data_IF_299807915215
#
_entry.id   IF_299807915215
#
_cell.length_a   1.000
_cell.length_b   1.000
_cell.length_c   1.000
_cell.angle_alpha   90.00
_cell.angle_beta   90.00
_cell.angle_gamma   90.00
#
_symmetry.space_group_name_H-M   'P 1'
#
loop_
_entity.id
_entity.type
_entity.pdbx_description
1 polymer ?
#
# COMPACT_ATOMS: atom_id res chain seq x y z
N UNK A 1 -7.03 30.75 5.50
CA UNK A 1 -5.84 31.11 5.24
C UNK A 1 -5.06 30.33 4.72
N UNK A 2 -5.20 29.48 3.41
CA UNK A 2 -3.70 28.70 3.09
C UNK A 2 -3.62 28.81 1.65
N UNK A 3 -2.43 28.16 1.97
CA UNK A 3 -1.25 28.71 0.70
C UNK A 3 -1.36 27.71 -0.05
N UNK A 4 -1.96 28.02 -1.34
CA UNK A 4 -1.27 26.95 -2.81
C UNK A 4 0.24 26.99 -3.05
N UNK A 5 1.02 26.12 -2.59
CA UNK A 5 2.23 25.81 -3.12
C UNK A 5 2.01 25.49 -4.80
N UNK A 6 2.58 26.19 -5.99
CA UNK A 6 2.68 26.46 -6.81
C UNK A 6 3.96 26.16 -7.67
N UNK A 7 4.11 24.50 -7.63
CA UNK A 7 5.06 24.41 -8.80
C UNK A 7 5.16 24.43 -10.10
N UNK A 8 6.11 25.82 -10.84
CA UNK A 8 6.32 25.52 -12.16
C UNK A 8 7.21 24.66 -12.39
N UNK A 9 6.64 23.65 -13.68
CA UNK A 9 7.92 23.13 -14.77
C UNK A 9 8.32 24.35 -15.50
N UNK A 10 9.86 24.35 -15.67
CA UNK A 10 10.52 24.83 -16.65
C UNK A 10 11.99 24.11 -16.76
N UNK A 11 12.21 23.01 -17.52
CA UNK A 11 13.31 23.66 -17.77
C UNK A 11 13.78 22.80 -19.41
N UNK A 12 13.97 23.35 -20.48
CA UNK A 12 14.36 23.15 -21.77
C UNK A 12 15.12 22.17 -22.59
N UNK A 13 14.89 21.29 -23.15
CA UNK A 13 15.79 20.18 -24.23
C UNK A 13 16.54 20.88 -25.74
N UNK A 14 17.52 21.51 -24.84
CA UNK A 14 18.45 21.93 -26.04
C UNK A 14 19.60 20.52 -26.05
N UNK A 15 19.47 19.71 -27.11
CA UNK A 15 20.56 19.26 -27.78
C UNK A 15 21.06 19.36 -28.90
N UNK A 16 22.47 19.66 -28.16
CA UNK A 16 23.30 20.12 -29.45
C UNK A 16 24.12 18.99 -29.45
N UNK A 17 24.19 18.63 -31.01
CA UNK A 17 25.06 16.99 -31.42
C UNK A 17 26.76 17.85 -30.95
N UNK A 18 27.43 17.38 -30.30
CA UNK A 18 28.57 17.58 -30.48
C UNK A 18 29.41 16.11 -30.72
N UNK A 19 30.32 16.00 -32.02
CA UNK A 19 31.25 15.06 -32.24
C UNK A 19 32.17 15.17 -31.48
N UNK A 20 33.34 13.95 -30.62
CA UNK A 20 34.31 14.33 -29.87
C UNK A 20 34.86 13.43 -30.61
N UNK A 21 36.38 13.60 -31.47
CA UNK A 21 37.28 12.84 -31.78
C UNK A 21 37.98 13.04 -30.52
N UNK A 22 38.77 11.89 -30.89
CA UNK A 22 40.45 11.11 -30.05
C UNK A 22 41.16 12.07 -29.51
N UNK A 23 41.24 11.81 -27.98
CA UNK A 23 42.69 12.30 -27.70
C UNK A 23 43.62 12.03 -26.34
N UNK A 24 44.31 11.33 -26.18
CA UNK A 24 45.36 10.90 -25.08
C UNK A 24 45.56 11.43 -24.00
N UNK A 25 45.58 10.79 -23.11
CA UNK A 25 47.07 10.76 -22.10
C UNK A 25 46.98 11.81 -21.29
N UNK A 26 46.71 11.84 -19.76
CA UNK A 26 47.94 12.24 -18.70
C UNK A 26 47.50 11.83 -17.09
N UNK A 27 48.40 11.20 -16.39
CA UNK A 27 48.85 11.29 -15.32
C UNK A 27 47.34 11.46 -13.73
N UNK A 28 47.31 10.43 -13.26
CA UNK A 28 47.89 10.28 -11.79
C UNK A 28 47.92 10.76 -10.74
N UNK A 29 47.17 10.38 -9.97
CA UNK A 29 47.19 10.69 -8.54
C UNK A 29 46.79 9.42 -7.77
N UNK A 30 47.90 8.88 -7.17
CA UNK A 30 47.85 7.67 -6.42
C UNK A 30 47.24 7.98 -4.97
N UNK A 31 46.35 6.83 -5.17
CA UNK A 31 45.06 6.20 -4.14
C UNK A 31 45.51 5.06 -4.22
N UNK A 32 46.23 4.32 -3.24
CA UNK A 32 46.03 2.72 -2.72
C UNK A 32 44.59 2.01 -2.93
N UNK A 33 43.50 1.91 -3.54
CA UNK A 33 42.76 1.41 -3.64
C UNK A 33 42.90 -0.17 -3.27
N UNK A 34 42.88 -0.52 -2.25
CA UNK A 34 43.27 -2.24 -1.91
C UNK A 34 42.71 -2.65 -2.74
N UNK A 35 43.82 -3.85 -3.27
CA UNK A 35 43.30 -5.08 -4.73
C UNK A 35 42.06 -5.04 -4.36
N UNK A 36 41.05 -4.71 -5.76
CA UNK A 36 40.11 -4.95 -5.43
C UNK A 36 39.45 -6.76 -5.64
N UNK A 37 38.95 -6.90 -4.67
CA UNK A 37 38.12 -8.29 -4.60
C UNK A 37 37.41 -8.58 -5.53
N UNK A 38 38.61 -9.89 -5.92
CA UNK A 38 38.03 -10.31 -7.40
C UNK A 38 36.06 -10.80 -6.85
N UNK A 39 35.11 -10.15 -7.44
CA UNK A 39 34.10 -10.62 -7.14
C UNK A 39 33.33 -12.07 -7.39
N UNK A 40 33.98 -12.71 -6.67
CA UNK A 40 33.76 -14.59 -7.16
C UNK A 40 32.09 -14.62 -7.64
N UNK A 41 31.49 -14.52 -8.55
CA UNK A 41 30.47 -14.62 -9.23
C UNK A 41 29.83 -16.22 -8.79
N UNK A 42 28.21 -16.33 -8.35
CA UNK A 42 27.67 -16.68 -7.66
C UNK A 42 26.66 -17.47 -8.61
N UNK A 43 26.83 -19.15 -9.28
CA UNK A 43 26.07 -19.43 -10.51
C UNK A 43 26.87 -19.52 -11.73
N UNK A 44 25.78 -20.15 -12.97
CA UNK A 44 26.32 -20.07 -13.94
C UNK A 44 26.58 -18.86 -14.89
N UNK A 45 28.13 -18.55 -15.14
CA UNK A 45 28.45 -17.03 -15.04
C UNK A 45 28.15 -16.22 -16.35
N UNK A 46 27.32 -17.20 -17.64
CA UNK A 46 27.06 -17.26 -19.02
C UNK A 46 25.37 -16.80 -19.02
N UNK A 47 24.47 -17.33 -17.61
CA UNK A 47 23.53 -17.36 -17.89
C UNK A 47 22.23 -16.69 -16.69
N UNK A 48 21.14 -15.60 -17.16
CA UNK A 48 20.54 -14.85 -15.93
C UNK A 48 19.93 -16.09 -15.35
N UNK A 49 19.82 -15.42 -13.83
CA UNK A 49 19.00 -16.65 -13.43
C UNK A 49 17.62 -16.28 -13.08
N UNK A 50 17.02 -15.68 -14.45
CA UNK A 50 15.65 -15.05 -14.64
C UNK A 50 15.46 -16.14 -15.85
N UNK A 51 16.03 -15.31 -17.03
CA UNK A 51 15.43 -16.00 -17.86
C UNK A 51 16.71 -17.14 -18.78
N UNK A 52 17.81 -17.48 -18.08
CA UNK A 52 18.58 -18.23 -18.61
C UNK A 52 19.43 -17.68 -20.10
N UNK A 53 19.08 -16.56 -20.39
CA UNK A 53 19.61 -15.92 -21.26
C UNK A 53 20.82 -15.69 -21.39
N UNK A 54 22.07 -15.97 -22.36
CA UNK A 54 23.43 -15.09 -22.29
C UNK A 54 23.54 -13.45 -21.41
N UNK A 55 24.32 -13.54 -20.42
CA UNK A 55 24.44 -12.38 -19.74
C UNK A 55 25.88 -11.73 -20.08
N UNK A 56 25.32 -10.52 -20.85
CA UNK A 56 26.81 -9.94 -21.45
C UNK A 56 27.60 -9.25 -20.22
N UNK A 57 29.04 -9.18 -20.79
CA UNK A 57 29.99 -8.81 -19.76
C UNK A 57 29.50 -7.93 -18.73
N UNK A 58 28.81 -6.42 -19.62
CA UNK A 58 28.13 -5.48 -19.01
C UNK A 58 27.14 -5.69 -18.37
N UNK A 59 26.12 -6.68 -18.47
CA UNK A 59 24.90 -7.30 -17.63
C UNK A 59 25.10 -6.68 -16.12
N UNK A 60 24.16 -6.02 -16.01
CA UNK A 60 23.32 -5.93 -14.72
C UNK A 60 23.48 -7.06 -13.37
N UNK A 61 24.78 -6.35 -12.81
CA UNK A 61 25.07 -7.28 -11.76
C UNK A 61 24.01 -6.50 -10.40
N UNK A 62 22.97 -7.02 -10.11
CA UNK A 62 22.37 -6.89 -8.22
C UNK A 62 23.25 -6.85 -7.67
N UNK A 63 24.03 -5.95 -7.03
CA UNK A 63 24.59 -5.94 -5.52
C UNK A 63 24.38 -6.57 -4.64
N UNK A 64 23.02 -6.65 -4.60
CA UNK A 64 22.06 -7.38 -3.80
C UNK A 64 22.36 -8.61 -2.96
N UNK A 65 21.94 -9.05 -4.35
CA UNK A 65 21.19 -10.69 -4.76
C UNK A 65 23.10 -11.51 -5.14
N UNK A 66 23.78 -10.84 -5.50
CA UNK A 66 25.04 -11.26 -6.54
C UNK A 66 24.65 -12.08 -7.39
N UNK A 67 23.39 -11.64 -8.01
CA UNK A 67 23.20 -12.27 -9.47
C UNK A 67 23.23 -11.38 -10.68
N UNK A 68 23.78 -11.88 -11.68
CA UNK A 68 23.64 -11.39 -12.84
C UNK A 68 22.59 -11.35 -13.86
N UNK A 69 21.89 -10.14 -14.33
CA UNK A 69 20.82 -9.99 -14.96
C UNK A 69 20.81 -9.60 -16.10
N UNK A 70 20.39 -9.82 -17.19
CA UNK A 70 20.57 -9.25 -18.41
C UNK A 70 19.97 -7.79 -18.24
N UNK A 71 20.07 -6.94 -18.96
CA UNK A 71 19.30 -5.83 -18.86
C UNK A 71 18.04 -5.77 -19.20
N UNK A 72 17.39 -6.15 -20.02
CA UNK A 72 16.36 -6.58 -19.74
C UNK A 72 15.67 -7.61 -18.65
N UNK A 73 15.90 -7.76 -17.33
CA UNK A 73 15.70 -8.67 -16.61
C UNK A 73 15.69 -7.37 -15.51
N UNK A 74 17.26 -6.58 -15.67
CA UNK A 74 17.17 -4.98 -15.00
C UNK A 74 15.93 -4.25 -14.71
N UNK A 75 15.60 -3.92 -15.98
CA UNK A 75 14.85 -2.65 -15.75
C UNK A 75 13.33 -2.94 -14.45
N UNK A 76 13.11 -3.84 -14.79
CA UNK A 76 12.27 -4.47 -13.69
C UNK A 76 12.39 -4.08 -11.87
N UNK A 77 13.65 -4.04 -11.84
CA UNK A 77 14.24 -3.93 -10.57
C UNK A 77 14.41 -3.01 -9.49
N UNK A 78 13.63 -1.59 -9.98
CA UNK A 78 13.96 -0.70 -9.55
C UNK A 78 12.71 -0.15 -8.12
N UNK A 79 12.91 0.47 -6.78
CA UNK A 79 12.34 0.77 -5.82
C UNK A 79 10.60 1.44 -6.08
N UNK A 80 9.89 0.69 -5.13
CA UNK A 80 10.27 0.02 -3.92
C UNK A 80 10.17 -1.66 -3.89
N UNK A 81 10.56 -2.56 -4.84
CA UNK A 81 10.14 -3.72 -4.55
C UNK A 81 10.92 -4.48 -2.97
N UNK A 82 9.59 -5.17 -2.57
CA UNK A 82 9.02 -6.21 -1.80
C UNK A 82 10.27 -7.14 -1.91
N UNK A 83 10.99 -6.84 -0.38
CA UNK A 83 12.47 -8.48 -0.58
C UNK A 83 11.75 -9.39 0.39
N UNK A 84 11.69 -10.68 -0.23
CA UNK A 84 10.93 -12.06 -0.02
C UNK A 84 12.93 -12.71 0.52
N UNK A 85 12.11 -13.66 1.70
CA UNK A 85 13.33 -14.88 2.14
C UNK A 85 12.62 -15.92 2.09
N UNK A 86 12.95 -17.34 1.22
CA UNK A 86 12.72 -18.22 2.41
C UNK A 86 13.12 -18.77 3.14
N UNK A 87 12.00 -19.26 3.90
CA UNK A 87 12.21 -19.85 5.15
C UNK A 87 12.49 -21.19 5.92
N UNK A 88 12.16 -22.30 4.16
CA UNK A 88 12.66 -23.67 4.39
C UNK A 88 14.22 -24.22 4.37
N UNK A 89 14.50 -24.42 5.15
CA UNK A 89 15.70 -25.19 5.85
C UNK A 89 16.53 -25.74 5.21
N UNK A 90 15.70 -26.42 4.49
CA UNK A 90 16.01 -27.63 3.62
C UNK A 90 15.71 -27.34 2.25
N UNK A 91 15.61 -26.27 1.49
CA UNK A 91 15.32 -25.84 0.86
C UNK A 91 16.89 -25.32 -0.13
N UNK A 92 17.81 -25.31 -0.98
CA UNK A 92 18.11 -25.09 -1.29
C UNK A 92 18.72 -23.33 -1.81
N UNK A 93 17.37 -22.65 -1.43
CA UNK A 93 17.07 -21.07 -1.79
C UNK A 93 16.91 -20.69 -0.28
N UNK A 94 16.99 -21.12 0.79
CA UNK A 94 16.74 -20.83 2.05
C UNK A 94 17.68 -19.34 1.91
N UNK A 95 17.04 -18.53 3.37
CA UNK A 95 17.53 -17.65 3.56
C UNK A 95 18.16 -16.30 1.99
N UNK A 96 17.81 -16.90 0.74
CA UNK A 96 18.17 -16.01 -0.52
C UNK A 96 17.43 -14.99 -0.53
N UNK A 97 17.70 -13.95 -0.31
CA UNK A 97 16.91 -12.83 -0.87
C UNK A 97 16.23 -12.76 -2.56
N UNK A 98 14.93 -12.31 -2.96
CA UNK A 98 14.33 -12.36 -4.26
C UNK A 98 13.75 -11.13 -4.22
N UNK A 99 13.40 -10.64 -5.58
CA UNK A 99 12.67 -9.16 -5.49
C UNK A 99 11.07 -9.93 -5.88
N UNK A 100 9.76 -8.76 -5.79
CA UNK A 100 8.60 -9.14 -5.99
C UNK A 100 8.48 -8.84 -8.15
N UNK A 101 9.16 -9.23 -8.58
CA UNK A 101 9.60 -8.91 -10.03
C UNK A 101 10.14 -10.60 -10.03
N UNK A 102 10.64 -11.08 -9.53
CA UNK A 102 10.94 -12.99 -9.70
C UNK A 102 9.83 -13.30 -9.17
N UNK A 103 9.15 -13.12 -8.20
CA UNK A 103 8.39 -13.83 -7.56
C UNK A 103 7.09 -13.19 -7.36
N UNK A 104 6.30 -13.48 -8.17
CA UNK A 104 5.06 -12.88 -8.58
C UNK A 104 3.89 -12.91 -6.93
N UNK A 105 2.91 -12.35 -6.51
CA UNK A 105 2.48 -12.11 -5.48
C UNK A 105 0.92 -13.21 -5.86
N UNK A 106 0.62 -13.99 -5.02
CA UNK A 106 -0.53 -14.83 -5.02
C UNK A 106 -1.70 -14.20 -4.53
N UNK A 107 -2.98 -13.85 -5.30
CA UNK A 107 -4.16 -13.24 -4.00
C UNK A 107 -4.52 -14.79 -3.15
N UNK A 108 -4.78 -14.39 -2.05
CA UNK A 108 -5.46 -15.52 -1.83
C UNK A 108 -6.78 -14.95 -0.84
N UNK A 109 -7.86 -15.10 -1.38
CA UNK A 109 -9.01 -14.91 -0.65
C UNK A 109 -9.37 -15.44 0.94
N UNK A 110 -8.95 -14.30 1.91
CA UNK A 110 -9.28 -14.25 3.66
C UNK A 110 -10.86 -14.67 3.61
N UNK A 111 -11.20 -15.62 4.75
CA UNK A 111 -12.32 -15.28 5.44
C UNK A 111 -12.93 -13.70 5.79
N UNK A 112 -13.90 -13.54 5.45
CA UNK A 112 -14.51 -12.32 5.45
C UNK A 112 -13.90 -11.86 6.35
N UNK A 113 -13.84 -10.53 6.76
CA UNK A 113 -13.77 -9.61 8.55
C UNK A 113 -14.82 -9.32 8.29
N UNK A 114 -16.23 -9.53 9.41
CA UNK A 114 -17.32 -9.17 9.88
C UNK A 114 -17.17 -8.30 10.87
N UNK A 115 -17.85 -6.95 10.63
CA UNK A 115 -17.70 -5.95 11.83
C UNK A 115 -18.74 -5.35 11.64
N UNK A 116 -19.27 -4.59 12.93
CA UNK A 116 -20.59 -4.06 12.98
C UNK A 116 -20.48 -2.51 12.77
N UNK A 117 -20.81 -1.94 12.01
CA UNK A 117 -20.84 -0.69 11.74
C UNK A 117 -21.94 0.30 12.55
N UNK A 118 -21.52 1.12 13.11
CA UNK A 118 -23.15 1.95 13.62
C UNK A 118 -23.21 3.01 12.74
N UNK A 119 -24.38 2.75 11.83
CA UNK A 119 -25.25 3.70 11.00
C UNK A 119 -26.13 4.58 11.97
N UNK A 120 -25.60 5.67 11.76
CA UNK A 120 -26.40 7.18 12.70
C UNK A 120 -27.91 7.00 12.10
N UNK A 121 -28.53 7.84 13.01
CA UNK A 121 -29.58 7.50 12.88
C UNK A 121 -30.24 8.98 12.75
N UNK A 122 -30.99 9.15 12.68
CA UNK A 122 -31.91 10.71 12.08
C UNK A 122 -32.40 11.40 13.72
N UNK A 123 -31.77 11.04 14.46
CA UNK A 123 -31.86 11.91 16.08
C UNK A 123 -31.72 12.90 16.65
N UNK A 124 -30.59 13.95 16.07
CA UNK A 124 -30.24 15.01 15.85
C UNK A 124 -31.90 15.80 15.60
N UNK A 125 -31.99 15.16 14.03
CA UNK A 125 -33.29 16.36 13.41
C UNK A 125 -34.67 15.59 13.85
N UNK A 126 -34.68 14.98 14.54
CA UNK A 126 -36.00 14.55 15.40
C UNK A 126 -35.76 14.99 16.66
N UNK A 127 -34.89 15.22 17.43
CA UNK A 127 -34.83 16.29 18.65
C UNK A 127 -35.01 17.44 18.05
N UNK A 128 -35.11 18.11 17.32
CA UNK A 128 -35.11 19.26 16.94
C UNK A 128 -36.78 19.51 16.24
N UNK A 129 -37.13 18.73 15.55
CA UNK A 129 -38.62 18.37 15.48
C UNK A 129 -39.34 18.35 17.00
N UNK A 130 -38.98 18.09 17.54
CA UNK A 130 -39.29 17.86 19.41
C UNK A 130 -39.40 19.36 19.96
N UNK A 131 -38.33 19.80 19.77
CA UNK A 131 -37.79 20.98 20.49
C UNK A 131 -38.85 22.19 19.74
N UNK A 132 -38.91 21.85 18.53
CA UNK A 132 -40.03 22.95 17.83
C UNK A 132 -41.45 22.97 18.22
N UNK A 133 -41.66 21.63 18.49
CA UNK A 133 -43.37 21.17 18.99
C UNK A 133 -43.52 21.38 20.34
N UNK A 134 -42.34 21.85 21.12
CA UNK A 134 -42.12 22.42 22.48
C UNK A 134 -42.36 23.60 22.21
N UNK A 135 -41.93 24.52 21.37
CA UNK A 135 -42.04 25.73 21.71
C UNK A 135 -43.56 26.40 21.13
N UNK A 136 -43.78 25.57 20.10
CA UNK A 136 -45.31 25.50 19.91
C UNK A 136 -46.50 25.78 20.81
N UNK A 137 -46.61 24.25 21.23
CA UNK A 137 -47.24 24.18 22.61
C UNK A 137 -47.23 24.75 23.67
N UNK A 138 -45.98 25.38 24.47
CA UNK A 138 -45.67 26.08 25.12
C UNK A 138 -46.57 27.74 24.59
N UNK A 139 -46.10 28.53 23.46
CA UNK A 139 -46.86 29.09 23.28
C UNK A 139 -48.18 29.47 23.20
N UNK A 140 -49.14 28.27 23.03
CA UNK A 140 -50.43 28.21 23.41
C UNK A 140 -51.02 28.04 25.03
N UNK A 141 -49.92 27.40 25.62
CA UNK A 141 -50.56 26.03 26.69
C UNK A 141 -49.30 26.48 27.89
N UNK A 142 -49.93 25.68 28.68
CA UNK A 142 -48.72 25.64 29.83
C UNK A 142 -47.29 25.02 29.66
N UNK A 143 -46.37 25.22 30.51
CA UNK A 143 -44.78 24.59 30.55
C UNK A 143 -44.68 23.27 30.10
N UNK A 144 -46.03 22.43 31.47
CA UNK A 144 -46.06 20.78 31.77
C UNK A 144 -45.98 20.83 30.44
N UNK A 145 -48.02 20.87 30.08
CA UNK A 145 -48.07 20.77 28.44
C UNK A 145 -47.23 20.10 27.06
N UNK A 146 -46.48 21.61 27.48
CA UNK A 146 -44.91 21.31 26.08
C UNK A 146 -44.10 20.54 27.11
N UNK A 147 -43.97 20.70 28.10
CA UNK A 147 -43.09 19.25 28.03
C UNK A 147 -43.22 17.77 27.78
N UNK A 148 -44.28 17.18 28.35
CA UNK A 148 -44.73 16.28 28.17
C UNK A 148 -45.08 16.23 26.57
N UNK A 149 -45.49 17.23 25.72
CA UNK A 149 -45.59 16.64 24.44
C UNK A 149 -44.57 16.44 23.07
N UNK A 150 -43.45 17.04 23.97
CA UNK A 150 -42.23 17.21 23.32
C UNK A 150 -41.30 15.61 23.68
N UNK A 151 -41.42 15.16 25.35
CA UNK A 151 -41.17 13.79 25.77
C UNK A 151 -42.19 12.67 24.54
N UNK A 152 -43.44 12.93 24.56
CA UNK A 152 -44.22 12.09 23.50
C UNK A 152 -44.17 12.01 22.29
N UNK A 153 -43.27 12.75 22.18
CA UNK A 153 -42.96 13.46 20.52
C UNK A 153 -41.87 12.38 19.76
N UNK A 154 -40.86 12.70 20.82
CA UNK A 154 -39.54 12.29 20.79
C UNK A 154 -39.85 10.64 20.98
N UNK A 155 -39.84 10.45 22.26
CA UNK A 155 -40.20 8.96 22.67
C UNK A 155 -41.25 8.38 21.55
N UNK A 156 -42.35 8.37 21.72
CA UNK A 156 -43.19 7.46 21.00
C UNK A 156 -43.26 7.87 19.46
N UNK A 157 -43.53 8.68 18.96
CA UNK A 157 -43.52 9.36 17.83
C UNK A 157 -42.17 8.66 17.17
N UNK A 158 -41.24 9.24 17.87
CA UNK A 158 -39.68 8.55 17.75
C UNK A 158 -39.47 6.93 16.97
N UNK A 159 -40.03 5.96 18.46
CA UNK A 159 -40.09 4.98 18.40
C UNK A 159 -41.14 4.15 17.01
N UNK A 160 -42.39 5.04 16.93
CA UNK A 160 -43.06 4.42 15.81
C UNK A 160 -42.61 4.66 14.70
N UNK A 161 -42.36 5.72 14.21
CA UNK A 161 -41.38 5.75 13.32
C UNK A 161 -40.17 5.23 13.16
N UNK A 162 -39.37 4.49 13.36
CA UNK A 162 -38.68 3.46 13.86
C UNK A 162 -38.60 2.22 13.79
N UNK A 163 -40.02 2.07 14.26
CA UNK A 163 -40.99 0.80 13.93
C UNK A 163 -41.46 0.40 12.38
N UNK A 164 -41.99 1.54 12.37
CA UNK A 164 -41.92 1.77 10.26
C UNK A 164 -40.67 1.78 9.25
N UNK A 165 -39.69 1.48 9.90
CA UNK A 165 -38.44 1.40 9.19
C UNK A 165 -37.90 2.25 8.90
N UNK A 166 -38.01 3.92 9.51
CA UNK A 166 -37.46 5.11 9.62
C UNK A 166 -36.21 4.96 10.37
N UNK A 167 -34.91 4.73 10.47
CA UNK A 167 -33.29 4.96 11.03
C UNK A 167 -33.75 6.37 11.87
N UNK A 168 -34.25 6.21 13.02
CA UNK A 168 -34.62 7.59 14.00
C UNK A 168 -33.02 7.51 15.04
N UNK A 169 -33.40 6.46 15.89
CA UNK A 169 -32.11 6.07 16.72
C UNK A 169 -31.13 5.38 16.80
N UNK A 170 -30.47 4.93 15.29
CA UNK A 170 -29.50 4.12 14.28
C UNK A 170 -29.96 2.80 14.51
N UNK A 171 -28.88 2.09 14.01
CA UNK A 171 -28.96 0.97 13.71
C UNK A 171 -27.32 0.40 13.65
N UNK A 172 -27.44 -0.86 13.86
CA UNK A 172 -25.63 -2.08 13.42
C UNK A 172 -26.22 -2.20 12.51
N UNK A 173 -25.17 -1.83 11.28
CA UNK A 173 -25.50 -2.68 10.07
C UNK A 173 -24.00 -3.70 10.37
N UNK A 174 -24.05 -5.02 9.52
CA UNK A 174 -23.11 -5.73 10.14
C UNK A 174 -22.47 -5.95 8.39
N UNK A 175 -21.12 -5.09 8.17
CA UNK A 175 -20.43 -5.08 7.00
C UNK A 175 -19.36 -6.21 7.21
N UNK A 176 -19.67 -7.10 5.77
CA UNK A 176 -18.63 -8.17 5.42
C UNK A 176 -17.75 -7.29 4.24
N UNK A 177 -16.31 -7.33 5.24
CA UNK A 177 -15.61 -7.07 4.24
C UNK A 177 -15.12 -8.13 3.78
N UNK A 178 -15.01 -8.41 1.96
CA UNK A 178 -14.01 -9.15 1.84
C UNK A 178 -12.57 -8.63 1.58
N UNK A 179 -11.60 -9.70 2.29
CA UNK A 179 -10.45 -9.36 2.31
C UNK A 179 -9.67 -10.15 1.40
N UNK A 180 -8.63 -9.77 1.20
CA UNK A 180 -7.61 -10.07 -0.09
C UNK A 180 -6.51 -9.84 0.67
N UNK A 181 -5.40 -11.08 0.91
CA UNK A 181 -4.35 -10.79 0.97
C UNK A 181 -3.34 -11.22 -0.16
N UNK A 182 -2.40 -10.52 -0.36
CA UNK A 182 -1.21 -10.90 -1.16
C UNK A 182 -0.46 -11.79 -0.57
N UNK A 183 0.20 -13.05 -1.06
CA UNK A 183 1.10 -13.60 0.04
C UNK A 183 2.19 -13.83 -1.16
N UNK A 184 3.32 -14.49 -1.27
CA UNK A 184 4.43 -15.02 -2.13
C UNK A 184 5.04 -16.74 -1.73
N UNK A 185 5.38 -17.09 -2.29
CA UNK A 185 6.30 -18.57 -2.53
C UNK A 185 6.92 -18.39 -2.95
N UNK A 186 8.10 -19.81 -2.56
CA UNK A 186 9.13 -19.42 -2.75
C UNK A 186 9.56 -20.35 -4.49
N UNK A 187 10.11 -19.63 -5.26
CA UNK A 187 10.16 -20.26 -6.29
C UNK A 187 10.45 -21.86 -6.85
N UNK A 188 11.50 -22.39 -5.67
CA UNK A 188 12.10 -23.65 -5.59
C UNK A 188 10.92 -24.81 -4.86
N UNK A 189 10.88 -24.20 -3.85
CA UNK A 189 9.87 -25.34 -3.01
C UNK A 189 8.39 -25.07 -2.46
N UNK A 190 7.74 -23.87 -3.33
CA UNK A 190 6.40 -23.12 -2.65
C UNK A 190 5.88 -22.70 -1.80
N UNK A 191 7.03 -23.20 -0.76
CA UNK A 191 6.68 -23.01 0.55
C UNK A 191 6.50 -21.28 0.70
N UNK A 192 5.58 -20.75 1.63
CA UNK A 192 5.68 -19.19 1.90
C UNK A 192 7.09 -18.39 2.30
N UNK A 193 7.18 -17.28 2.06
CA UNK A 193 8.21 -16.65 2.05
C UNK A 193 8.23 -15.54 2.71
N UNK A 194 9.37 -15.00 4.05
CA UNK A 194 8.59 -14.50 4.65
C UNK A 194 9.12 -12.65 4.33
N UNK A 195 8.12 -11.74 4.08
CA UNK A 195 8.80 -10.76 4.03
C UNK A 195 9.84 -9.86 5.02
N UNK A 196 11.22 -9.57 4.46
CA UNK A 196 11.74 -9.00 5.34
C UNK A 196 11.76 -7.19 5.22
N UNK A 197 10.99 -6.54 5.92
CA UNK A 197 11.15 -5.28 6.67
C UNK A 197 12.19 -4.94 7.03
N UNK A 198 12.46 -4.04 6.08
CA UNK A 198 13.88 -3.22 6.27
C UNK A 198 13.96 -2.74 7.69
N UNK A 199 14.63 -3.35 8.18
CA UNK A 199 15.42 -2.94 9.52
C UNK A 199 15.68 -1.21 9.72
N UNK A 200 14.50 -0.40 10.77
CA UNK A 200 14.61 0.92 10.62
C UNK A 200 15.57 1.37 10.99
#
# INVERSE_FOLDING_TARGET
>A
MEEHEHCTDESPADQTTATVEDTDAHDSDGRDFGEPQELKRRGDVEKCPVCGSQVDAEAYHCASCRNYFCFHCRSRLVPPDTQLQCVNQQCDYYGKLVCDVCDVSHEREEAPTVYAEPEDGYWPGWLLFAIIAFGCVWYFSSLQAAAWTAAGVFVLGGGLLHMLGVNVFGRNRIVEQQRKSAYHSCIRCDEVVKQVSKAK
#
